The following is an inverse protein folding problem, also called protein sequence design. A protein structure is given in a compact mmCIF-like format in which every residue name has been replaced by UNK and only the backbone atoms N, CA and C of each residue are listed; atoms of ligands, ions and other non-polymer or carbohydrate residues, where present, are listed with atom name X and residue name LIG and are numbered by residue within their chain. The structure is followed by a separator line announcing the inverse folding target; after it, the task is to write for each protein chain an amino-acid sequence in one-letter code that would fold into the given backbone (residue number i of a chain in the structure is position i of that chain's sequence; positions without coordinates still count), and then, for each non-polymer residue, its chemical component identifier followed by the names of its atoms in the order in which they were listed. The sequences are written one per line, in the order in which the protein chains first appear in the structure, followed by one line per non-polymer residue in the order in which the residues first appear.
data_IF_313643159770
#
_entry.id   IF_313643159770
#
_cell.length_a   1.000
_cell.length_b   1.000
_cell.length_c   1.000
_cell.angle_alpha   90.00
_cell.angle_beta   90.00
_cell.angle_gamma   90.00
#
_symmetry.space_group_name_H-M   'P 1'
#
loop_
_entity.id
_entity.type
_entity.pdbx_description
1 polymer ?
#
# COMPACT_ATOMS: atom_id res chain seq x y z
N UNK A 1 18.08 -3.01 -1.35
CA UNK A 1 17.30 -2.37 -0.78
C UNK A 1 16.55 -3.12 0.04
N UNK A 2 16.82 -2.53 1.47
CA UNK A 2 16.17 -3.40 2.62
C UNK A 2 14.76 -2.70 2.76
N UNK A 3 13.75 -3.55 2.68
CA UNK A 3 12.26 -2.40 3.44
C UNK A 3 12.10 -3.04 4.41
N UNK A 4 12.48 -1.92 5.48
CA UNK A 4 12.10 -2.78 6.97
C UNK A 4 11.10 -1.66 7.47
N UNK A 5 10.12 -1.16 6.38
CA UNK A 5 9.20 -0.51 6.92
C UNK A 5 7.92 -1.78 6.75
N UNK A 6 6.62 -1.41 7.67
CA UNK A 6 5.58 -2.38 7.18
C UNK A 6 4.48 -1.45 7.67
N UNK A 7 3.20 -1.16 6.55
CA UNK A 7 2.10 -0.84 6.53
C UNK A 7 1.06 -2.11 5.91
N UNK A 8 0.52 -2.52 6.94
CA UNK A 8 -1.46 -3.22 6.89
C UNK A 8 -2.17 -2.20 6.82
N UNK A 9 -2.42 -2.33 5.27
CA UNK A 9 -3.96 -1.35 4.73
C UNK A 9 -4.92 -2.30 4.25
N UNK A 10 -6.56 -1.58 5.22
CA UNK A 10 -7.68 -2.72 4.61
C UNK A 10 -7.73 -2.36 3.45
N UNK A 11 -8.19 -3.90 2.73
CA UNK A 11 -8.32 -3.88 1.08
C UNK A 11 -9.27 -5.18 0.93
N UNK A 12 -10.41 -4.50 0.35
CA UNK A 12 -11.20 -6.14 0.08
C UNK A 12 -11.98 -6.01 -1.10
N UNK A 13 -12.41 -7.33 -2.16
CA UNK A 13 -12.46 -7.46 -2.96
C UNK A 13 -11.39 -8.33 -4.08
N UNK A 14 -11.33 -8.56 -5.59
CA UNK A 14 -10.38 -8.91 -6.19
C UNK A 14 -9.51 -8.52 -6.68
N UNK A 15 -8.47 -8.50 -7.46
CA UNK A 15 -7.27 -7.70 -7.91
C UNK A 15 -6.48 -6.66 -6.92
N UNK A 16 -6.12 -7.08 -5.26
CA UNK A 16 -5.67 -5.81 -4.51
C UNK A 16 -4.28 -5.32 -5.22
N UNK A 17 -3.91 -5.94 -5.45
CA UNK A 17 -2.18 -5.63 -5.73
C UNK A 17 -2.74 -4.58 -7.04
N UNK A 18 -3.30 -5.06 -8.01
CA UNK A 18 -3.04 -4.34 -9.29
C UNK A 18 -3.65 -2.76 -8.59
N UNK A 19 -5.09 -3.22 -8.26
CA UNK A 19 -5.36 -1.89 -7.90
C UNK A 19 -4.78 -1.00 -7.09
N UNK A 20 -4.14 -1.57 -6.27
CA UNK A 20 -3.15 -0.89 -5.36
C UNK A 20 -1.84 -0.11 -6.13
N UNK A 21 -1.27 -0.65 -7.21
CA UNK A 21 -0.31 -0.43 -7.81
C UNK A 21 -1.12 0.58 -8.90
N UNK A 22 -2.00 0.84 -8.98
CA UNK A 22 -2.52 2.24 -9.81
C UNK A 22 -3.16 2.99 -8.85
N UNK A 23 -3.59 3.13 -7.94
CA UNK A 23 -3.75 4.09 -6.82
C UNK A 23 -2.41 4.74 -6.49
N UNK A 24 -1.37 4.16 -6.00
CA UNK A 24 -0.14 3.93 -5.38
C UNK A 24 0.82 5.06 -6.72
N UNK A 25 0.08 4.77 -8.03
CA UNK A 25 0.70 5.88 -9.11
C UNK A 25 -0.06 6.76 -9.34
N UNK A 26 -0.81 7.20 -9.21
CA UNK A 26 -1.99 8.31 -9.20
C UNK A 26 -1.82 8.80 -8.22
N UNK A 27 -1.82 8.59 -7.06
CA UNK A 27 -1.33 9.75 -5.28
C UNK A 27 -0.29 9.42 -4.71
N UNK A 28 0.71 8.78 -5.17
CA UNK A 28 2.10 8.63 -4.35
C UNK A 28 3.62 7.23 -5.10
N UNK A 29 3.27 8.40 -6.42
CA UNK A 29 4.34 7.96 -7.06
C UNK A 29 5.71 7.94 -7.26
N UNK A 30 6.09 8.89 -5.93
CA UNK A 30 7.22 8.72 -5.40
C UNK A 30 7.97 8.04 -4.16
N UNK A 31 6.43 6.95 -4.07
CA UNK A 31 6.82 6.21 -2.93
C UNK A 31 7.25 5.06 -3.48
N UNK A 32 8.30 4.39 -2.87
CA UNK A 32 9.13 3.45 -3.12
C UNK A 32 8.82 1.97 -1.32
N UNK A 33 7.66 1.34 -2.56
CA UNK A 33 7.21 -0.08 -1.78
C UNK A 33 7.22 -0.89 -2.68
N UNK A 34 7.12 -2.14 -1.86
CA UNK A 34 7.16 -3.35 -2.05
C UNK A 34 6.26 -4.62 -1.52
N UNK A 35 5.37 -4.99 -2.60
CA UNK A 35 4.17 -5.62 -2.30
C UNK A 35 4.49 -7.27 -2.00
N UNK A 36 3.32 -7.39 -0.99
CA UNK A 36 3.22 -9.18 -1.11
C UNK A 36 3.31 -10.19 -2.15
N UNK A 37 4.32 -11.74 -2.60
CA UNK A 37 3.81 -12.14 -3.74
C UNK A 37 2.22 -12.46 -4.33
N UNK A 38 1.69 -12.67 -3.18
CA UNK A 38 0.39 -12.72 -3.40
C UNK A 38 -0.86 -12.41 -1.68
N UNK A 39 -1.94 -11.99 -2.19
CA UNK A 39 -2.59 -12.15 -1.25
C UNK A 39 -4.19 -12.63 -1.21
N UNK A 40 -4.21 -13.83 -0.18
CA UNK A 40 -5.64 -14.41 -0.22
C UNK A 40 -7.00 -13.68 -0.41
N UNK A 41 -7.88 -13.79 -1.55
CA UNK A 41 -8.64 -13.28 -2.01
C UNK A 41 -10.18 -12.71 -1.32
N UNK A 42 -9.78 -13.93 -0.04
CA UNK A 42 -10.59 -13.73 1.69
C UNK A 42 -10.02 -12.62 2.62
N UNK A 43 -8.37 -12.37 2.09
CA UNK A 43 -7.74 -11.20 3.43
C UNK A 43 -8.78 -10.16 2.79
N UNK A 44 -8.81 -9.19 4.43
CA UNK A 44 -9.54 -7.77 4.01
C UNK A 44 -8.14 -6.94 4.23
N UNK A 45 -7.15 -7.33 4.14
CA UNK A 45 -5.95 -6.18 4.38
C UNK A 45 -4.92 -7.06 4.02
N UNK A 46 -3.53 -6.19 3.56
CA UNK A 46 -2.73 -6.24 2.64
C UNK A 46 -1.65 -5.60 3.37
N UNK A 47 -0.17 -6.33 3.16
CA UNK A 47 0.73 -5.75 3.94
C UNK A 47 1.45 -5.03 2.96
N UNK A 48 2.21 -3.87 3.48
CA UNK A 48 3.01 -3.52 2.44
C UNK A 48 4.48 -2.94 2.52
N UNK A 49 5.28 -3.24 1.92
CA UNK A 49 6.72 -3.28 3.02
C UNK A 49 7.72 -1.79 2.08
N UNK A 50 8.34 -1.29 2.73
CA UNK A 50 8.28 0.29 2.61
C UNK A 50 10.03 0.41 2.96
N UNK A 51 10.78 1.33 1.89
CA UNK A 51 12.15 1.36 2.05
C UNK A 51 12.46 2.36 3.32
N UNK A 52 11.76 3.24 3.85
CA UNK A 52 11.89 4.59 5.02
C UNK A 52 11.02 4.66 6.31
N UNK A 53 10.53 5.78 6.54
CA UNK A 53 9.54 6.09 7.61
C UNK A 53 8.75 6.99 6.76
N UNK A 54 9.63 7.97 6.15
CA UNK A 54 9.00 9.08 5.49
C UNK A 54 7.73 8.63 4.48
N UNK A 55 8.44 7.45 4.03
CA UNK A 55 7.40 6.35 2.56
C UNK A 55 5.85 5.96 3.51
N UNK A 56 6.66 5.79 4.32
CA UNK A 56 5.59 4.51 5.39
C UNK A 56 4.11 6.24 5.63
N UNK A 57 4.73 7.19 6.12
CA UNK A 57 4.16 8.71 6.47
C UNK A 57 3.25 9.05 5.37
N UNK A 58 3.92 9.52 4.03
CA UNK A 58 3.28 9.52 2.64
C UNK A 58 2.21 8.11 2.43
N UNK A 59 2.53 7.25 2.54
CA UNK A 59 1.31 6.46 2.15
C UNK A 59 -0.03 6.57 3.02
N UNK A 60 0.47 6.78 4.28
CA UNK A 60 -0.40 6.40 5.56
C UNK A 60 -1.42 8.39 5.21
N UNK A 61 -0.88 8.99 4.79
CA UNK A 61 -1.55 10.21 4.83
C UNK A 61 -2.30 10.34 3.61
N UNK A 62 -1.64 10.11 2.63
CA UNK A 62 -2.51 9.80 1.26
C UNK A 62 -3.67 8.63 1.42
N UNK A 63 -3.60 7.45 1.63
CA UNK A 63 -4.52 6.82 1.91
C UNK A 63 -5.46 6.96 2.92
N UNK A 64 -5.46 7.68 4.08
CA UNK A 64 -6.09 8.58 5.59
C UNK A 64 -7.07 9.46 4.10
N UNK A 65 -7.09 9.91 3.42
CA UNK A 65 -7.38 11.29 2.62
C UNK A 65 -8.11 10.72 1.59
N UNK A 66 -8.06 9.61 1.06
CA UNK A 66 -8.54 8.63 0.18
C UNK A 66 -9.80 8.28 0.53
N UNK A 67 -9.41 7.39 1.88
CA UNK A 67 -10.53 6.72 2.94
C UNK A 67 -11.49 7.77 3.08
N UNK A 68 -10.89 8.84 3.21
CA UNK A 68 -12.15 10.26 3.78
C UNK A 68 -13.36 10.54 2.76
N UNK A 69 -12.83 9.99 1.19
CA UNK A 69 -13.54 10.61 0.24
C UNK A 69 -15.07 9.49 -0.41
#
# INVERSE_FOLDING_TARGET
MTFKYSVTLPISGGNKLSRFKDWAERHVPAVRYSLPPQTPIKTETMTIRLASLEERQHLLQAFALFSQM
#
